data_IF_635724740130
#
_entry.id   IF_635724740130
#
_cell.length_a   1.000
_cell.length_b   1.000
_cell.length_c   1.000
_cell.angle_alpha   90.00
_cell.angle_beta   90.00
_cell.angle_gamma   90.00
#
_symmetry.space_group_name_H-M   'P 1'
#
loop_
_entity.id
_entity.type
_entity.pdbx_description
1 polymer ?
#
# COMPACT_ATOMS: atom_id res chain seq x y z
N UNK A 1 0.11 -16.76 21.49
CA UNK A 1 -0.01 -14.92 21.08
C UNK A 1 1.60 -13.98 20.49
N UNK A 2 1.34 -14.02 19.21
CA UNK A 2 2.41 -13.28 18.46
C UNK A 2 2.58 -12.17 18.73
N UNK A 3 3.43 -11.25 18.59
CA UNK A 3 3.42 -9.54 18.96
C UNK A 3 3.04 -9.01 17.41
N UNK A 4 2.19 -8.15 17.10
CA UNK A 4 1.90 -8.54 15.91
C UNK A 4 1.85 -6.55 15.74
N UNK A 5 2.50 -6.04 14.37
CA UNK A 5 1.68 -4.21 14.35
C UNK A 5 -0.01 -4.73 13.96
N UNK A 6 -0.27 -3.36 13.93
CA UNK A 6 -1.58 -3.32 13.65
C UNK A 6 -1.37 -1.79 13.11
N UNK A 7 -1.96 -1.54 11.75
CA UNK A 7 -1.75 -0.80 10.72
C UNK A 7 -3.73 0.23 10.29
N UNK A 8 -3.84 0.92 10.74
CA UNK A 8 -5.43 1.39 9.66
C UNK A 8 -4.69 2.39 8.99
N UNK A 9 -5.36 2.41 7.99
CA UNK A 9 -5.65 3.15 6.71
C UNK A 9 -7.11 4.28 6.55
N UNK A 10 -6.92 4.95 6.67
CA UNK A 10 -8.45 5.51 6.08
C UNK A 10 -8.47 6.56 5.34
N UNK A 11 -9.17 6.58 4.35
CA UNK A 11 -9.85 7.01 2.80
C UNK A 11 -10.73 8.10 3.26
N UNK A 12 -10.98 9.13 3.01
CA UNK A 12 -12.24 10.13 2.33
C UNK A 12 -12.33 11.35 1.91
N UNK A 13 -13.52 11.53 1.02
CA UNK A 13 -13.41 12.80 0.08
C UNK A 13 -14.05 14.01 1.32
N UNK A 14 -13.42 14.99 0.88
CA UNK A 14 -13.75 16.21 1.58
C UNK A 14 -14.55 17.37 0.09
N UNK A 15 -14.90 18.63 0.88
CA UNK A 15 -15.30 19.31 -0.08
C UNK A 15 -16.57 19.44 -0.75
N UNK A 16 -16.44 19.83 -2.01
CA UNK A 16 -17.29 19.62 -3.42
C UNK A 16 -17.21 18.21 -3.36
N UNK A 17 -16.66 17.73 -3.80
CA UNK A 17 -15.93 16.58 -4.23
C UNK A 17 -16.91 15.63 -3.70
N UNK A 18 -17.17 15.26 -2.51
CA UNK A 18 -18.15 14.38 -1.71
C UNK A 18 -19.73 14.63 -2.11
N UNK A 19 -19.96 15.63 -2.60
CA UNK A 19 -21.12 15.39 -2.88
C UNK A 19 -21.79 14.82 -4.58
N UNK A 20 -20.53 14.61 -4.99
CA UNK A 20 -20.84 14.00 -6.39
C UNK A 20 -19.82 12.40 -6.61
N UNK A 21 -18.98 12.23 -5.72
CA UNK A 21 -18.03 10.88 -5.73
C UNK A 21 -17.59 11.06 -3.97
N UNK A 22 -18.37 10.43 -3.12
CA UNK A 22 -18.61 9.83 -1.95
C UNK A 22 -17.62 8.81 -1.49
N UNK A 23 -16.59 9.12 -1.15
CA UNK A 23 -15.20 7.84 -0.34
C UNK A 23 -15.12 8.01 0.93
N UNK A 24 -15.70 6.64 1.76
CA UNK A 24 -15.21 6.27 2.65
C UNK A 24 -14.74 5.02 3.01
N UNK A 25 -13.32 5.17 3.18
CA UNK A 25 -12.28 3.55 3.48
C UNK A 25 -11.92 3.70 4.53
N UNK A 26 -11.81 2.42 4.84
CA UNK A 26 -11.11 1.72 6.21
C UNK A 26 -10.65 0.46 5.78
N UNK A 27 -9.48 0.41 5.69
CA UNK A 27 -8.12 -0.93 5.81
C UNK A 27 -7.75 -1.01 7.02
N UNK A 28 -7.77 -2.31 7.22
CA UNK A 28 -6.60 -2.51 8.13
C UNK A 28 -5.84 -3.87 8.43
N UNK A 29 -4.48 -4.05 8.82
CA UNK A 29 -3.62 -4.98 8.38
C UNK A 29 -3.46 -5.36 10.05
N UNK A 30 -2.86 -6.60 10.22
CA UNK A 30 -2.40 -7.43 11.46
C UNK A 30 -1.02 -7.93 11.12
N UNK A 31 -0.08 -7.51 11.49
CA UNK A 31 1.01 -8.71 10.46
C UNK A 31 1.62 -8.63 11.80
N UNK A 32 2.63 -9.55 11.52
CA UNK A 32 3.86 -10.26 12.53
C UNK A 32 5.11 -9.47 12.71
N UNK A 33 5.51 -8.86 13.52
CA UNK A 33 6.40 -8.08 13.59
C UNK A 33 7.55 -8.41 13.26
N UNK A 34 8.76 -9.55 13.24
CA UNK A 34 9.44 -10.50 12.91
C UNK A 34 9.36 -10.37 11.26
N UNK A 35 8.90 -11.37 10.85
CA UNK A 35 8.41 -11.95 9.38
C UNK A 35 7.48 -10.61 8.34
N UNK A 36 6.74 -10.31 9.23
CA UNK A 36 6.07 -9.07 8.64
C UNK A 36 4.56 -9.92 7.79
N UNK A 37 4.58 -11.43 7.95
CA UNK A 37 3.10 -11.78 7.42
C UNK A 37 2.02 -10.96 7.98
N UNK A 38 0.93 -10.97 6.94
CA UNK A 38 -0.05 -10.67 7.49
C UNK A 38 -1.13 -11.91 8.38
N UNK A 39 -1.81 -11.57 8.98
CA UNK A 39 -2.67 -12.83 10.08
C UNK A 39 -3.87 -12.30 9.65
N UNK A 40 -4.02 -10.83 9.80
CA UNK A 40 -5.66 -10.61 9.35
C UNK A 40 -5.25 -9.01 8.33
N UNK A 41 -6.50 -9.29 7.56
CA UNK A 41 -7.07 -8.22 6.56
C UNK A 41 -7.78 -7.83 6.59
N UNK A 42 -8.62 -6.44 6.95
CA UNK A 42 -9.88 -5.72 6.99
C UNK A 42 -9.97 -4.54 6.16
N UNK A 43 -11.28 -4.73 5.06
CA UNK A 43 -11.51 -3.99 3.80
C UNK A 43 -12.81 -3.49 4.07
N UNK A 44 -13.21 -2.54 4.76
CA UNK A 44 -14.65 -1.92 4.29
C UNK A 44 -14.31 -0.57 3.84
N UNK A 45 -14.95 -0.45 2.97
CA UNK A 45 -15.27 0.67 1.78
C UNK A 45 -16.85 1.24 1.45
N UNK A 46 -16.47 2.53 1.11
CA UNK A 46 -17.85 2.92 0.40
C UNK A 46 -17.48 4.12 -0.73
N UNK A 47 -16.96 3.78 -2.18
CA UNK A 47 -16.62 4.65 -2.99
C UNK A 47 -17.93 4.50 -4.34
N UNK A 48 -18.55 6.17 -4.23
CA UNK A 48 -19.37 6.18 -5.35
C UNK A 48 -20.48 5.62 -5.22
N UNK A 49 -20.43 4.39 -3.92
CA UNK A 49 -21.92 3.58 -3.60
C UNK A 49 -21.69 2.00 -4.31
N UNK A 50 -20.35 2.08 -4.65
CA UNK A 50 -19.69 0.97 -4.60
C UNK A 50 -18.93 0.59 -3.00
N UNK A 51 -19.70 -0.67 -2.54
CA UNK A 51 -19.15 -0.87 -1.40
C UNK A 51 -18.57 -2.44 -1.01
N UNK A 52 -17.74 -2.51 -0.36
CA UNK A 52 -16.73 -3.92 0.37
C UNK A 52 -17.06 -4.23 1.86
N UNK A 53 -17.31 -4.98 2.41
CA UNK A 53 -16.98 -5.42 3.83
C UNK A 53 -17.11 -6.86 4.22
N UNK A 54 -15.54 -6.74 4.36
CA UNK A 54 -14.60 -8.04 4.53
C UNK A 54 -13.75 -8.34 5.35
N UNK A 55 -13.55 -9.07 6.19
CA UNK A 55 -12.46 -9.68 6.96
C UNK A 55 -11.42 -11.02 6.15
N UNK A 56 -10.38 -10.90 6.05
CA UNK A 56 -9.61 -12.17 5.41
C UNK A 56 -8.94 -12.38 6.53
N UNK A 57 -8.76 -14.07 7.45
CA UNK A 57 -8.14 -14.39 8.09
C UNK A 57 -6.85 -15.42 7.47
N UNK A 58 -5.50 -14.86 7.36
CA UNK A 58 -4.22 -15.82 6.70
C UNK A 58 -3.92 -16.80 7.35
N UNK A 59 -4.06 -18.07 7.65
CA UNK A 59 -3.46 -19.05 8.03
C UNK A 59 -1.92 -19.70 6.92
N UNK A 60 -1.06 -19.12 7.39
CA UNK A 60 -0.08 -19.51 7.00
C UNK A 60 0.72 -20.83 7.02
N UNK A 61 -0.01 -21.81 8.07
CA UNK A 61 0.63 -23.09 8.39
C UNK A 61 0.02 -24.17 7.16
N UNK A 62 -1.30 -23.71 6.88
CA UNK A 62 -2.11 -24.45 5.70
C UNK A 62 -2.30 -23.73 3.98
N UNK A 63 -1.66 -22.37 4.51
CA UNK A 63 -1.53 -21.62 3.15
C UNK A 63 -3.14 -21.32 2.25
N UNK A 64 -3.99 -20.70 3.48
CA UNK A 64 -5.40 -20.54 3.37
C UNK A 64 -5.31 -19.02 3.78
N UNK A 65 -6.37 -18.78 3.12
CA UNK A 65 -7.10 -17.56 3.36
C UNK A 65 -8.22 -17.80 4.04
N UNK A 66 -9.19 -17.60 4.88
CA UNK A 66 -10.15 -17.19 5.08
C UNK A 66 -11.27 -15.81 5.22
N UNK A 67 -12.00 -15.83 4.32
CA UNK A 67 -12.79 -14.73 3.53
C UNK A 67 -13.74 -14.77 4.26
N UNK A 68 -14.26 -13.91 5.49
CA UNK A 68 -15.51 -13.14 5.93
C UNK A 68 -16.27 -12.66 5.07
N UNK A 69 -17.20 -12.29 3.66
CA UNK A 69 -17.94 -11.04 3.26
C UNK A 69 -19.28 -10.58 4.55
N UNK A 70 -19.19 -9.71 5.10
CA UNK A 70 -19.57 -8.97 6.05
C UNK A 70 -21.03 -8.45 5.43
N UNK A 71 -21.06 -7.92 4.31
CA UNK A 71 -21.83 -7.59 3.74
C UNK A 71 -22.79 -8.59 2.55
N UNK A 72 -21.96 -9.55 1.99
CA UNK A 72 -23.12 -10.91 1.11
C UNK A 72 -23.26 -11.79 2.28
N UNK A 73 -23.09 -11.70 3.64
CA UNK A 73 -22.92 -12.60 4.61
C UNK A 73 -22.25 -14.36 4.33
N UNK A 74 -21.02 -14.47 3.62
CA UNK A 74 -20.72 -14.94 3.06
C UNK A 74 -19.11 -15.45 3.89
N UNK A 75 -19.04 -16.95 3.72
CA UNK A 75 -17.89 -16.97 4.19
C UNK A 75 -17.01 -17.96 2.77
N UNK A 76 -15.79 -17.91 2.75
CA UNK A 76 -15.05 -18.86 1.62
C UNK A 76 -13.61 -19.32 2.16
N UNK A 77 -12.93 -19.96 1.68
CA UNK A 77 -11.45 -20.61 1.95
C UNK A 77 -11.02 -20.44 0.55
N UNK A 78 -9.90 -19.72 0.41
CA UNK A 78 -9.02 -19.87 -0.72
C UNK A 78 -7.41 -20.21 -0.71
N UNK A 79 -7.37 -21.05 -1.31
CA UNK A 79 -5.31 -21.51 -1.26
C UNK A 79 -4.75 -19.74 -2.01
N UNK A 80 -3.52 -20.12 -0.89
CA UNK A 80 -2.52 -18.75 -0.96
C UNK A 80 -1.46 -19.56 -1.13
N UNK A 81 -0.21 -18.55 -2.06
CA UNK A 81 0.96 -18.55 -2.00
C UNK A 81 1.75 -18.41 -0.45
N UNK A 82 3.00 -19.32 -0.52
CA UNK A 82 3.91 -19.18 0.72
C UNK A 82 4.11 -17.11 0.51
N UNK A 83 4.59 -16.31 1.74
CA UNK A 83 4.54 -15.51 2.02
C UNK A 83 3.75 -14.59 1.32
N UNK A 84 2.86 -14.85 1.21
CA UNK A 84 1.34 -13.79 0.67
C UNK A 84 1.53 -12.18 1.42
N UNK A 85 1.60 -11.39 0.78
CA UNK A 85 0.67 -9.60 1.75
C UNK A 85 -0.58 -9.56 1.44
N UNK A 86 -0.97 -8.82 2.55
CA UNK A 86 -1.92 -7.68 1.92
C UNK A 86 -1.32 -6.76 1.62
N UNK A 87 -2.52 -5.78 0.89
CA UNK A 87 -2.49 -4.64 0.66
C UNK A 87 -1.36 -3.77 1.17
N UNK A 88 -1.57 -3.57 2.45
CA UNK A 88 -1.17 -3.10 3.46
C UNK A 88 0.25 -3.53 4.16
N UNK A 89 0.28 -4.46 4.45
CA UNK A 89 1.41 -5.27 4.88
C UNK A 89 2.57 -5.44 3.91
N UNK A 90 2.53 -5.86 2.35
CA UNK A 90 3.12 -5.20 1.13
C UNK A 90 4.27 -3.93 1.12
N UNK A 91 3.69 -2.82 1.82
CA UNK A 91 4.67 -1.95 2.04
C UNK A 91 5.06 -2.19 3.20
N UNK A 92 4.76 -2.23 4.21
CA UNK A 92 5.67 -2.35 5.32
C UNK A 92 6.92 -3.64 5.28
N UNK A 93 6.96 -4.72 4.53
CA UNK A 93 7.67 -5.45 3.62
C UNK A 93 8.57 -5.55 3.39
N UNK A 94 8.25 -4.20 1.76
CA UNK A 94 8.82 -4.05 1.43
C UNK A 94 9.93 -2.88 1.94
N UNK A 95 9.24 -1.88 2.80
CA UNK A 95 10.16 -1.14 3.25
C UNK A 95 11.38 -2.05 4.27
N UNK A 96 10.94 -2.50 4.93
CA UNK A 96 12.09 -3.27 5.93
C UNK A 96 12.71 -4.14 4.99
N UNK A 97 12.55 -4.78 3.76
CA UNK A 97 13.39 -5.67 2.83
C UNK A 97 13.97 -6.01 2.07
N UNK A 98 13.58 -4.28 1.37
CA UNK A 98 13.98 -3.94 -0.20
C UNK A 98 15.39 -3.26 0.68
N UNK A 99 16.57 -3.69 0.24
CA UNK A 99 17.59 -2.77 0.32
C UNK A 99 17.81 -1.51 -0.52
N UNK A 100 17.39 -0.77 -0.12
CA UNK A 100 17.66 1.01 -1.26
C UNK A 100 19.09 1.43 -1.73
N UNK A 101 19.59 1.00 -0.76
CA UNK A 101 21.04 1.49 -1.04
C UNK A 101 21.64 0.64 -2.35
N UNK A 102 21.96 -0.47 -2.88
CA UNK A 102 22.21 -1.30 -3.73
C UNK A 102 21.70 -1.58 -5.17
N UNK A 103 20.48 -1.38 -4.71
CA UNK A 103 19.45 -1.14 -5.91
C UNK A 103 20.31 -0.36 -7.39
N UNK A 104 20.08 -0.95 -8.40
CA UNK A 104 20.39 0.09 -9.94
C UNK A 104 18.79 0.47 -10.39
N UNK A 105 18.62 1.75 -10.97
CA UNK A 105 17.77 1.91 -11.73
C UNK A 105 17.36 1.52 -12.58
N UNK A 106 16.09 1.09 -12.82
CA UNK A 106 15.16 -0.53 -13.50
C UNK A 106 15.40 -1.56 -12.62
N UNK A 107 15.80 -1.81 -12.03
CA UNK A 107 15.69 -3.08 -10.75
C UNK A 107 14.37 -2.93 -10.83
N UNK A 108 13.29 -4.69 -10.70
CA UNK A 108 12.62 -4.86 -10.01
C UNK A 108 12.24 -5.66 -8.89
N UNK A 109 11.39 -6.02 -8.17
CA UNK A 109 11.03 -6.52 -6.78
C UNK A 109 9.35 -6.83 -7.10
N UNK A 110 9.53 -8.27 -6.95
CA UNK A 110 8.22 -8.61 -6.84
C UNK A 110 7.76 -9.03 -5.94
N UNK A 111 6.59 -9.60 -5.62
CA UNK A 111 5.77 -10.12 -4.42
C UNK A 111 4.18 -10.54 -4.34
N UNK A 112 3.97 -11.61 -4.21
CA UNK A 112 2.43 -12.01 -4.35
C UNK A 112 1.70 -11.14 -3.07
N UNK A 113 0.72 -10.19 -4.02
CA UNK A 113 -0.04 -9.53 -2.72
C UNK A 113 -1.60 -10.19 -3.06
N UNK A 114 -2.38 -10.79 -1.82
CA UNK A 114 -3.46 -11.20 -1.47
C UNK A 114 -4.65 -9.97 -1.46
N UNK A 115 -5.38 -10.25 -2.17
CA UNK A 115 -6.88 -8.86 -2.51
C UNK A 115 -7.93 -9.62 -3.19
N UNK A 116 -9.18 -8.94 -2.24
CA UNK A 116 -10.59 -9.74 -2.21
C UNK A 116 -10.71 -10.97 -1.72
N UNK A 117 -10.34 -11.96 -3.42
CA UNK A 117 -10.04 -13.35 -3.23
C UNK A 117 -9.07 -14.02 -4.21
N UNK A 118 -7.52 -13.03 -4.73
CA UNK A 118 -7.30 -13.31 -5.84
C UNK A 118 -5.76 -13.11 -5.06
N UNK A 119 -4.63 -13.92 -5.40
CA UNK A 119 -3.89 -13.46 -5.69
C UNK A 119 -3.26 -12.61 -6.90
N UNK A 120 -2.51 -12.00 -6.50
CA UNK A 120 -1.93 -10.82 -8.19
C UNK A 120 -0.11 -10.71 -7.30
N UNK A 121 0.42 -10.47 -8.67
CA UNK A 121 1.83 -10.60 -8.50
C UNK A 121 2.14 -9.26 -8.51
N UNK A 122 2.25 -8.23 -7.48
CA UNK A 122 2.89 -6.98 -7.53
C UNK A 122 4.47 -7.08 -7.82
N UNK A 123 4.24 -5.81 -8.78
CA UNK A 123 6.12 -5.52 -9.16
C UNK A 123 6.03 -4.16 -8.42
N UNK A 124 7.38 -3.29 -8.07
CA UNK A 124 7.72 -2.50 -7.22
C UNK A 124 9.11 -2.17 -8.76
N UNK A 125 9.14 -1.31 -10.08
CA UNK A 125 10.47 -0.73 -10.49
C UNK A 125 10.99 0.24 -9.75
N UNK A 126 12.51 0.34 -9.19
CA UNK A 126 12.96 1.24 -8.78
C UNK A 126 13.30 2.45 -10.36
N UNK A 127 12.60 3.32 -9.83
CA UNK A 127 13.14 4.42 -10.94
C UNK A 127 14.13 5.94 -10.91
N UNK A 128 15.34 5.47 -9.53
CA UNK A 128 16.19 6.20 -8.94
C UNK A 128 15.80 6.81 -8.02
N UNK A 129 16.95 8.32 -7.58
CA UNK A 129 16.31 8.56 -6.30
C UNK A 129 16.16 10.42 -7.46
N UNK A 130 15.45 11.35 -6.16
CA UNK A 130 14.57 12.41 -6.46
C UNK A 130 14.73 13.37 -4.73
N UNK A 131 15.17 14.54 -5.60
CA UNK A 131 15.02 15.76 -4.24
C UNK A 131 13.51 16.34 -4.86
N UNK A 132 12.15 15.94 -3.89
CA UNK A 132 11.35 17.13 -4.20
C UNK A 132 10.53 18.30 -3.29
N UNK A 133 9.95 18.97 -4.10
CA UNK A 133 9.59 19.80 -2.79
C UNK A 133 8.04 19.45 -2.27
N UNK A 134 8.21 19.96 -1.00
CA UNK A 134 7.19 19.62 0.25
C UNK A 134 7.00 20.34 0.60
N UNK A 135 5.46 20.58 1.80
CA UNK A 135 5.38 21.34 2.49
C UNK A 135 6.25 21.56 3.94
N UNK A 136 6.94 20.49 4.10
CA UNK A 136 8.31 20.32 5.21
C UNK A 136 9.09 20.78 4.65
N UNK A 137 9.92 21.40 3.20
CA UNK A 137 11.02 21.40 2.86
C UNK A 137 11.41 20.09 1.48
N UNK A 138 12.40 20.68 0.68
CA UNK A 138 13.09 19.87 0.11
C UNK A 138 13.51 18.81 0.58
N UNK A 139 13.01 17.55 0.23
CA UNK A 139 13.23 16.09 1.05
C UNK A 139 13.86 15.48 -0.22
N UNK A 140 14.97 14.36 -0.02
CA UNK A 140 15.67 13.35 -0.65
C UNK A 140 14.50 12.31 -0.29
N UNK A 141 13.73 11.96 -1.77
CA UNK A 141 13.27 10.55 -1.84
C UNK A 141 13.56 9.54 -3.08
N UNK A 142 13.64 8.34 -3.21
CA UNK A 142 13.64 7.38 -3.30
C UNK A 142 12.05 6.97 -4.39
N UNK A 143 12.60 6.55 -5.85
CA UNK A 143 10.94 7.14 -6.95
C UNK A 143 10.71 5.42 -7.50
N UNK A 144 9.59 5.25 -6.84
CA UNK A 144 9.11 3.52 -7.85
C UNK A 144 8.13 3.55 -8.19
N UNK A 145 7.79 2.90 -9.21
CA UNK A 145 6.58 2.66 -10.34
C UNK A 145 6.11 1.51 -9.75
N UNK A 146 4.72 1.13 -9.02
CA UNK A 146 4.20 -0.32 -8.42
C UNK A 146 3.31 -0.02 -10.07
N UNK A 147 3.53 -1.84 -10.44
CA UNK A 147 2.83 -2.31 -11.19
C UNK A 147 1.62 -3.71 -10.44
N UNK A 148 0.28 -3.50 -10.79
CA UNK A 148 -0.25 -4.67 -10.60
C UNK A 148 -0.62 -5.31 -11.76
N UNK A 149 -0.07 -6.49 -11.57
CA UNK A 149 -0.36 -7.59 -13.16
C UNK A 149 -1.59 -8.28 -12.57
N UNK A 150 -2.83 -8.13 -13.13
CA UNK A 150 -4.15 -8.07 -13.28
C UNK A 150 -5.16 -7.42 -13.23
N UNK A 151 -5.62 -7.38 -14.16
CA UNK A 151 -7.09 -6.54 -14.59
C UNK A 151 -8.08 -5.52 -14.19
N UNK A 152 -7.77 -4.65 -12.67
CA UNK A 152 -8.89 -4.21 -12.30
C UNK A 152 -8.05 -2.60 -11.95
N UNK A 153 -7.09 -2.56 -11.20
CA UNK A 153 -6.89 -1.45 -10.93
C UNK A 153 -5.91 -0.49 -11.90
N UNK A 154 -4.59 -0.68 -12.24
CA UNK A 154 -3.90 -0.03 -13.39
C UNK A 154 -3.42 -1.02 -14.24
N UNK A 155 -4.85 -0.78 -15.39
CA UNK A 155 -4.47 -0.95 -16.98
C UNK A 155 -3.32 -0.28 -17.40
N UNK A 156 -3.13 0.70 -16.93
CA UNK A 156 -1.68 1.43 -17.72
C UNK A 156 -0.36 0.75 -17.00
N UNK A 157 0.17 0.69 -17.54
CA UNK A 157 1.54 0.37 -16.97
C UNK A 157 2.65 1.27 -16.41
N UNK A 158 2.36 2.29 -16.54
CA UNK A 158 2.46 3.71 -16.44
C UNK A 158 2.28 4.65 -15.84
N UNK A 159 1.32 4.58 -15.23
CA UNK A 159 0.34 5.27 -14.41
C UNK A 159 1.04 6.00 -13.11
N UNK A 160 0.86 5.29 -12.20
CA UNK A 160 1.11 5.16 -10.33
C UNK A 160 2.68 5.57 -10.60
N UNK A 161 2.68 6.62 -9.86
CA UNK A 161 4.66 6.62 -8.90
C UNK A 161 4.28 7.53 -7.66
N UNK A 162 5.36 6.33 -7.15
CA UNK A 162 5.25 6.78 -5.43
C UNK A 162 6.93 7.04 -4.84
N UNK A 163 7.00 8.26 -4.72
CA UNK A 163 8.42 8.94 -3.89
C UNK A 163 8.25 8.68 -2.36
N UNK A 164 8.93 8.05 -1.74
CA UNK A 164 8.80 7.57 -0.46
C UNK A 164 10.69 8.10 0.03
N UNK A 165 10.85 8.72 1.29
CA UNK A 165 11.82 9.46 1.59
C UNK A 165 13.24 8.54 1.26
N UNK A 166 13.98 9.31 1.14
CA UNK A 166 15.38 8.49 1.14
C UNK A 166 16.32 7.93 2.47
N UNK A 167 15.65 8.78 3.47
CA UNK A 167 16.04 7.68 5.44
C UNK A 167 15.75 6.58 5.28
N UNK A 168 15.87 6.17 6.77
CA UNK A 168 15.54 4.95 7.28
C UNK A 168 14.12 4.92 7.38
N UNK A 169 13.09 5.61 7.30
CA UNK A 169 12.00 5.74 7.82
C UNK A 169 11.00 5.02 6.33
N UNK A 170 11.47 5.48 5.34
CA UNK A 170 10.76 5.40 3.88
C UNK A 170 9.62 5.58 3.97
N UNK A 171 9.38 7.01 4.40
CA UNK A 171 8.01 7.66 4.34
C UNK A 171 7.28 7.91 3.22
N UNK A 172 6.02 7.41 2.59
CA UNK A 172 5.83 7.95 1.67
C UNK A 172 4.93 9.52 1.86
N UNK A 173 5.78 10.04 0.87
CA UNK A 173 5.64 11.62 0.50
C UNK A 173 4.60 12.18 -0.33
N UNK A 174 4.63 11.31 -1.68
CA UNK A 174 3.75 11.89 -2.39
C UNK A 174 3.24 10.49 -3.72
N UNK A 175 2.15 10.23 -4.12
CA UNK A 175 1.76 9.19 -4.82
C UNK A 175 1.19 10.34 -5.80
N UNK A 176 1.63 9.71 -7.27
CA UNK A 176 1.14 10.68 -8.71
C UNK A 176 0.35 8.99 -9.41
N UNK A 177 -0.77 9.09 -9.84
CA UNK A 177 -1.60 8.93 -10.87
C UNK A 177 -1.76 9.08 -11.92
N UNK A 178 -1.17 9.22 -13.38
CA UNK A 178 -1.13 9.91 -14.52
C UNK A 178 -2.86 9.26 -15.00
N UNK A 179 -3.71 9.73 -15.31
CA UNK A 179 -5.05 9.41 -16.18
C UNK A 179 -5.23 9.86 -17.67
N UNK A 180 -6.08 9.14 -18.40
CA UNK A 180 -5.85 10.12 -19.52
C UNK A 180 -6.51 11.13 -19.41
N UNK A 181 -6.89 11.77 -18.62
CA UNK A 181 -7.59 13.26 -18.61
C UNK A 181 -6.85 13.41 -16.96
N UNK A 182 -6.11 14.52 -17.19
CA UNK A 182 -5.38 15.18 -15.80
C UNK A 182 -4.66 14.02 -14.97
N UNK A 183 -4.38 14.16 -13.86
CA UNK A 183 -3.87 13.04 -12.50
C UNK A 183 -3.90 13.66 -11.30
N UNK A 184 -4.58 12.26 -10.69
CA UNK A 184 -4.68 12.47 -9.56
C UNK A 184 -3.30 12.43 -8.46
N UNK A 185 -3.39 12.90 -7.30
CA UNK A 185 -2.00 12.95 -6.55
C UNK A 185 -2.37 12.99 -5.11
N UNK A 186 -1.88 12.46 -4.27
CA UNK A 186 -1.39 12.84 -2.80
C UNK A 186 -0.42 12.76 -2.68
N UNK A 187 -0.32 14.22 -1.37
CA UNK A 187 0.87 14.27 -0.55
C UNK A 187 0.89 14.14 1.18
N UNK A 188 2.13 14.09 1.33
CA UNK A 188 1.92 14.03 2.80
C UNK A 188 1.93 15.27 3.36
N UNK A 189 0.51 15.17 4.65
CA UNK A 189 0.19 16.35 5.14
C UNK A 189 0.59 17.05 7.13
N UNK A 190 0.98 15.51 6.86
CA UNK A 190 1.23 15.53 8.10
C UNK A 190 2.05 14.02 8.59
N UNK A 191 2.81 14.34 9.89
CA UNK A 191 3.54 13.15 10.35
C UNK A 191 3.86 13.13 11.75
N UNK A 192 3.91 12.13 12.49
CA UNK A 192 4.38 11.90 13.94
C UNK A 192 4.78 10.72 14.34
N UNK A 193 5.36 10.28 15.34
CA UNK A 193 6.10 9.21 15.70
C UNK A 193 6.95 8.27 14.91
N UNK A 194 8.01 8.98 14.30
CA UNK A 194 8.96 8.41 13.53
C UNK A 194 9.92 7.77 14.53
N UNK A 195 10.28 6.93 13.93
CA UNK A 195 11.37 5.80 14.46
C UNK A 195 12.89 6.59 14.49
N UNK A 196 13.32 7.08 13.07
CA UNK A 196 14.17 7.53 12.87
C UNK A 196 14.03 9.26 12.56
N UNK A 197 15.30 10.08 12.73
CA UNK A 197 15.08 11.61 12.41
C UNK A 197 14.51 11.64 10.61
N UNK A 198 13.42 12.45 10.33
CA UNK A 198 13.31 12.89 9.32
C UNK A 198 14.38 13.97 8.75
N UNK A 199 14.73 13.49 7.52
CA UNK A 199 15.72 14.63 6.99
C UNK A 199 15.37 15.33 5.77
N UNK A 200 15.66 16.65 6.03
CA UNK A 200 14.78 17.89 5.63
C UNK A 200 16.21 18.34 4.82
N UNK A 201 16.45 18.64 3.97
CA UNK A 201 17.86 19.48 3.12
C UNK A 201 17.33 21.32 3.44
N UNK A 202 17.92 21.35 4.58
CA UNK A 202 18.30 22.84 4.53
C UNK A 202 19.13 23.18 3.55
N UNK A 203 18.43 24.31 3.19
CA UNK A 203 19.07 25.37 1.79
C UNK A 203 20.69 25.35 2.10
#
# INVERSE_FOLDING_TARGET
DRPVYKVIGKGWTTGAIKWFFKVEDHYESHFDKVTGQPYKFVRNINEGGYTKNRIIDFDHVHNKALINDLKEHTNSTVDIEKNIQDLVSAYYYLRNNYNTETIQKGSVVELNIFFDSETFLFKLKYLGRETIQTKFGKIKCIKFRPYVMAGRVFKEEESLTLWVTADKNKVPMKIKADLRVGSLRADLEALKGLKHPFEIQLK
#
